data_IF_652081050908
#
_entry.id   IF_652081050908
#
_cell.length_a   1.000
_cell.length_b   1.000
_cell.length_c   1.000
_cell.angle_alpha   90.00
_cell.angle_beta   90.00
_cell.angle_gamma   90.00
#
_symmetry.space_group_name_H-M   'P 1'
#
loop_
_entity.id
_entity.type
_entity.pdbx_description
1 polymer ?
#
# COMPACT_ATOMS: atom_id res chain seq x y z
N UNK A 1 -0.72 10.27 10.30
CA UNK A 1 -1.16 11.11 8.67
C UNK A 1 -2.55 10.85 8.27
N UNK A 2 -3.19 11.66 7.69
CA UNK A 2 -4.57 11.59 7.40
C UNK A 2 -4.30 11.28 6.07
N UNK A 3 -5.47 10.45 5.76
CA UNK A 3 -5.77 9.83 4.17
C UNK A 3 -5.24 10.55 3.15
N UNK A 4 -5.84 11.80 3.19
CA UNK A 4 -5.82 12.72 2.37
C UNK A 4 -4.35 14.25 2.05
N UNK A 5 -3.79 13.86 3.63
CA UNK A 5 -2.60 14.65 3.17
C UNK A 5 -1.93 13.53 2.70
N UNK A 6 -1.48 12.34 2.76
CA UNK A 6 -1.06 10.90 2.31
C UNK A 6 -1.30 11.71 0.37
N UNK A 7 -2.49 11.62 -0.02
CA UNK A 7 -2.55 11.50 -1.35
C UNK A 7 -2.19 12.40 -1.82
N UNK A 8 -2.44 13.67 -1.04
CA UNK A 8 -2.04 15.21 -1.16
C UNK A 8 -0.19 15.14 -1.66
N UNK A 9 0.41 14.25 -1.24
CA UNK A 9 1.94 14.50 -0.96
C UNK A 9 2.63 13.32 -2.56
N UNK A 10 1.44 12.34 -2.55
CA UNK A 10 1.94 11.17 -3.79
C UNK A 10 1.52 11.73 -4.72
N UNK A 11 0.35 12.78 -5.29
CA UNK A 11 0.21 13.40 -6.32
C UNK A 11 0.67 14.82 -6.50
N UNK A 12 1.26 15.04 -5.18
CA UNK A 12 2.14 16.42 -5.56
C UNK A 12 4.19 15.90 -6.17
N UNK A 13 4.02 14.73 -5.71
CA UNK A 13 5.88 14.59 -5.75
C UNK A 13 5.76 13.20 -7.35
N UNK A 14 4.24 12.95 -7.26
CA UNK A 14 3.97 11.97 -9.10
C UNK A 14 3.29 12.76 -10.14
N UNK A 15 3.05 14.09 -10.00
CA UNK A 15 2.61 14.78 -10.97
C UNK A 15 0.99 14.08 -11.39
N UNK A 16 0.34 13.30 -10.71
CA UNK A 16 -0.77 12.67 -11.58
C UNK A 16 -1.91 13.19 -11.53
N UNK A 17 -2.67 12.85 -12.38
CA UNK A 17 -3.86 14.06 -13.18
C UNK A 17 -4.71 14.18 -11.80
N UNK A 18 -4.77 13.66 -10.98
CA UNK A 18 -6.37 13.77 -10.13
C UNK A 18 -5.93 12.89 -8.73
N UNK A 19 -6.39 13.24 -7.73
CA UNK A 19 -6.35 12.37 -6.62
C UNK A 19 -6.81 10.77 -6.23
N UNK A 20 -7.47 10.34 -7.44
CA UNK A 20 -8.45 9.08 -7.33
C UNK A 20 -7.00 8.32 -7.98
N UNK A 21 -6.48 8.92 -9.04
CA UNK A 21 -5.27 7.98 -9.67
C UNK A 21 -4.19 8.25 -8.77
N UNK A 22 -3.90 9.10 -8.00
CA UNK A 22 -2.78 9.13 -7.20
C UNK A 22 -3.39 7.62 -6.26
N UNK A 23 -3.88 7.98 -5.43
CA UNK A 23 -4.68 7.05 -4.63
C UNK A 23 -4.58 5.48 -5.31
N UNK A 24 -4.73 4.91 -6.35
CA UNK A 24 -4.92 3.92 -7.14
C UNK A 24 -3.31 3.39 -7.16
N UNK A 25 -2.74 4.75 -7.65
CA UNK A 25 -0.92 4.12 -7.84
C UNK A 25 -0.43 3.62 -6.86
N UNK A 26 -0.72 4.61 -5.28
CA UNK A 26 -0.38 4.23 -3.86
C UNK A 26 -0.71 3.02 -3.22
N UNK A 27 -2.03 2.63 -3.86
CA UNK A 27 -2.38 0.76 -3.45
C UNK A 27 -1.77 -0.25 -4.38
N UNK A 28 -1.48 0.33 -5.68
CA UNK A 28 -1.22 -0.62 -6.40
C UNK A 28 0.97 -1.08 -5.98
N UNK A 29 1.35 0.35 -5.80
CA UNK A 29 2.61 0.20 -5.31
C UNK A 29 2.67 -0.64 -3.78
N UNK A 30 1.84 -0.66 -3.06
CA UNK A 30 1.46 -0.81 -1.66
C UNK A 30 1.32 -2.69 -1.50
N UNK A 31 0.18 -2.90 -2.83
CA UNK A 31 -0.43 -4.26 -3.02
C UNK A 31 1.21 -4.99 -3.55
N UNK A 32 2.60 -4.67 -4.60
CA UNK A 32 3.34 -5.07 -4.89
C UNK A 32 4.34 -4.80 -3.88
N UNK A 33 4.63 -3.95 -3.25
CA UNK A 33 5.42 -4.08 -1.49
C UNK A 33 4.79 -5.19 -0.62
N UNK A 34 3.56 -5.29 -0.55
CA UNK A 34 3.26 -6.26 0.35
C UNK A 34 3.53 -7.73 0.51
N UNK A 35 3.71 -8.16 -1.07
CA UNK A 35 3.97 -9.30 -1.28
C UNK A 35 5.66 -9.38 -1.49
N UNK A 36 6.32 -8.81 -0.94
CA UNK A 36 7.78 -8.96 -1.18
C UNK A 36 8.05 -8.84 0.20
N UNK A 37 7.59 -8.29 0.92
CA UNK A 37 7.84 -7.96 2.47
C UNK A 37 7.83 -9.17 2.97
N UNK A 38 8.42 -9.36 4.54
CA UNK A 38 8.01 -10.69 5.95
C UNK A 38 6.92 -10.01 6.12
N UNK A 39 5.89 -11.19 6.72
CA UNK A 39 4.87 -10.77 7.63
C UNK A 39 5.08 -9.59 8.60
N UNK A 40 6.00 -9.45 9.61
CA UNK A 40 6.08 -8.97 10.51
C UNK A 40 6.13 -7.34 10.13
N UNK A 41 6.66 -6.94 8.82
CA UNK A 41 7.08 -5.95 8.33
C UNK A 41 6.09 -5.37 7.67
N UNK A 42 5.01 -6.40 7.03
CA UNK A 42 3.98 -5.60 6.28
C UNK A 42 3.16 -4.86 7.54
N UNK A 43 2.78 -6.05 8.75
CA UNK A 43 2.01 -5.54 9.94
C UNK A 43 2.54 -4.04 10.09
N UNK A 44 4.14 -3.83 10.75
CA UNK A 44 4.66 -2.76 10.81
C UNK A 44 3.98 -1.43 10.18
N UNK A 45 4.27 -1.70 8.34
CA UNK A 45 4.15 -0.79 7.82
C UNK A 45 2.34 -0.37 7.82
N UNK A 46 1.75 -1.30 7.86
CA UNK A 46 0.54 -1.30 7.86
C UNK A 46 0.08 -0.21 9.07
N UNK A 47 0.37 -0.37 9.93
CA UNK A 47 0.53 0.25 11.27
C UNK A 47 0.34 1.83 11.06
N UNK A 48 1.26 2.18 10.14
CA UNK A 48 1.55 3.39 10.17
C UNK A 48 0.45 4.36 9.28
N UNK A 49 0.00 3.75 8.21
CA UNK A 49 -0.88 3.76 7.06
C UNK A 49 -1.88 4.57 7.42
N UNK A 50 -2.62 5.46 6.84
CA UNK A 50 -4.15 5.43 6.72
C UNK A 50 -4.57 4.30 6.96
N UNK A 51 -5.97 4.02 7.06
CA UNK A 51 -6.48 2.85 7.33
C UNK A 51 -6.90 2.09 6.07
N UNK A 52 -7.61 3.52 5.05
CA UNK A 52 -7.81 2.86 3.87
C UNK A 52 -6.77 2.70 3.05
N UNK A 53 -5.58 2.88 2.84
CA UNK A 53 -4.29 2.58 2.37
C UNK A 53 -3.52 1.27 3.55
N UNK A 54 -4.04 0.99 4.11
CA UNK A 54 -3.45 -0.06 4.80
C UNK A 54 -3.73 -1.51 4.76
N UNK A 55 -4.85 -1.69 4.08
CA UNK A 55 -5.90 -2.71 3.51
C UNK A 55 -4.90 -3.75 2.81
N UNK A 56 -4.19 -3.03 1.33
CA UNK A 56 -3.23 -3.89 0.59
C UNK A 56 -2.15 -4.36 1.32
N UNK A 57 -1.64 -4.03 2.60
CA UNK A 57 -0.53 -4.76 3.66
C UNK A 57 -0.90 -5.89 4.35
N UNK A 58 -2.09 -5.47 4.86
CA UNK A 58 -2.65 -6.85 5.32
C UNK A 58 -3.30 -8.32 4.73
N UNK A 59 -3.55 -7.19 3.37
CA UNK A 59 -4.59 -8.82 2.36
C UNK A 59 -3.29 -9.47 1.53
N UNK A 60 -2.14 -8.91 1.61
CA UNK A 60 -0.91 -10.12 1.15
C UNK A 60 -0.69 -11.32 2.18
N UNK A 61 -0.95 -11.16 3.43
CA UNK A 61 -0.75 -12.37 4.43
C UNK A 61 -2.05 -13.28 4.09
N UNK A 62 -3.19 -12.66 3.24
CA UNK A 62 -4.31 -14.21 2.93
C UNK A 62 -3.81 -14.57 1.20
N UNK A 63 -3.41 -13.87 0.48
CA UNK A 63 -2.50 -14.58 -0.96
C UNK A 63 -1.93 -15.59 -1.22
N UNK A 64 -2.70 -16.91 -1.39
CA UNK A 64 -1.92 -18.22 -1.81
C UNK A 64 -0.49 -17.97 -2.68
N UNK A 65 -0.36 -17.37 -3.44
CA UNK A 65 0.85 -16.95 -4.48
C UNK A 65 2.04 -16.83 -3.70
N UNK A 66 2.27 -16.41 -2.56
CA UNK A 66 3.38 -16.00 -1.10
C UNK A 66 4.09 -17.83 -1.45
N UNK A 67 3.07 -18.79 -1.33
CA UNK A 67 3.47 -19.84 -0.60
C UNK A 67 4.32 -20.84 -2.13
N UNK A 68 4.10 -20.12 -3.18
CA UNK A 68 4.25 -21.35 -4.03
C UNK A 68 6.11 -20.49 -4.34
N UNK A 69 7.21 -21.30 -3.57
CA UNK A 69 8.39 -21.21 -3.98
C UNK A 69 8.96 -22.08 -2.70
N UNK A 70 9.35 -23.51 -3.18
CA UNK A 70 10.12 -24.41 -2.80
C UNK A 70 9.93 -25.49 -4.01
#
# INVERSE_FOLDING_TARGET
MHHDEFIGKVQALTRLPDRGTSEQAARAVLSTLAERLPAGLTEHVAAQLPPTLAAPMREAKDSPRASASV
#
